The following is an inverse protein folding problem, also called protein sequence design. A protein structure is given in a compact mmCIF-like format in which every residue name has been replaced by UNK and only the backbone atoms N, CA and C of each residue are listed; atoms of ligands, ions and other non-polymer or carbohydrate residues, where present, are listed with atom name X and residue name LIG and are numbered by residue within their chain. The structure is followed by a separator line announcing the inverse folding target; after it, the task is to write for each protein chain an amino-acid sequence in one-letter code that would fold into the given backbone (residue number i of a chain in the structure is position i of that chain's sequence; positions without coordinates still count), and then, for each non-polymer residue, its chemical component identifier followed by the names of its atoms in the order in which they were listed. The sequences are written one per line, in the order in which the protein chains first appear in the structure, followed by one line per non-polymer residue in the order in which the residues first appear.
data_IF_908539783555
#
_entry.id   IF_908539783555
#
_cell.length_a   1.000
_cell.length_b   1.000
_cell.length_c   1.000
_cell.angle_alpha   90.00
_cell.angle_beta   90.00
_cell.angle_gamma   90.00
#
_symmetry.space_group_name_H-M   'P 1'
#
loop_
_entity.id
_entity.type
_entity.pdbx_description
1 polymer ?
#
# COMPACT_ATOMS: atom_id res chain seq x y z
N UNK A 1 4.24 15.56 -2.03
CA UNK A 1 4.52 16.32 -2.97
C UNK A 1 4.58 15.54 -4.14
N UNK A 2 3.76 15.11 -5.09
CA UNK A 2 3.63 14.50 -6.26
C UNK A 2 4.57 15.25 -7.28
N UNK A 3 5.34 14.21 -8.03
CA UNK A 3 6.68 15.24 -8.95
C UNK A 3 5.46 15.80 -10.07
N UNK A 4 6.13 16.78 -10.96
CA UNK A 4 5.32 17.07 -12.51
C UNK A 4 4.67 15.94 -13.25
N UNK A 5 5.23 14.75 -12.98
CA UNK A 5 5.19 13.87 -14.48
C UNK A 5 4.14 12.61 -13.22
N UNK A 6 4.09 12.63 -12.22
CA UNK A 6 2.86 12.11 -11.14
C UNK A 6 1.72 13.04 -11.64
N UNK A 7 1.50 13.74 -11.61
CA UNK A 7 0.17 14.66 -12.13
C UNK A 7 -0.29 14.47 -13.07
N UNK A 8 0.76 14.37 -14.16
CA UNK A 8 0.12 13.90 -16.04
C UNK A 8 -0.97 12.99 -15.59
N UNK A 9 -2.23 13.44 -16.45
CA UNK A 9 -3.11 12.32 -16.28
C UNK A 9 -2.97 11.65 -17.52
N UNK A 10 -2.85 10.57 -17.28
CA UNK A 10 -2.64 8.90 -18.51
C UNK A 10 -4.30 8.69 -18.68
N UNK A 11 -4.43 8.66 -19.85
CA UNK A 11 -5.97 7.98 -20.38
C UNK A 11 -5.68 6.29 -20.17
N UNK A 12 -6.65 6.11 -19.51
CA UNK A 12 -6.51 4.20 -19.64
C UNK A 12 -8.37 4.04 -19.84
N UNK A 13 -7.91 3.26 -20.96
CA UNK A 13 -9.26 2.10 -20.91
C UNK A 13 -9.37 1.10 -20.25
N UNK A 14 -10.97 1.52 -19.61
CA UNK A 14 -10.98 0.45 -18.67
C UNK A 14 -12.65 -0.22 -18.87
N UNK A 15 -12.51 -1.53 -18.72
CA UNK A 15 -13.73 -2.34 -18.92
C UNK A 15 -13.99 -2.79 -17.45
N UNK A 16 -15.68 -2.28 -16.72
CA UNK A 16 -15.88 -2.30 -15.52
C UNK A 16 -17.45 -3.06 -15.41
N UNK A 17 -18.04 -3.95 -15.12
CA UNK A 17 -19.30 -4.76 -15.16
C UNK A 17 -20.59 -3.62 -14.59
N UNK A 18 -21.51 -3.57 -15.78
CA UNK A 18 -22.52 -2.37 -15.22
C UNK A 18 -23.21 -2.26 -14.62
N UNK A 19 -22.92 -3.44 -13.46
CA UNK A 19 -24.06 -3.10 -12.45
C UNK A 19 -23.11 -1.97 -11.21
N UNK A 20 -21.91 -1.96 -11.29
CA UNK A 20 -21.24 -1.10 -10.57
C UNK A 20 -20.79 0.36 -11.27
N UNK A 21 -21.12 0.24 -12.63
CA UNK A 21 -21.14 1.52 -13.22
C UNK A 21 -22.62 1.77 -12.97
N UNK A 22 -23.84 1.55 -12.42
CA UNK A 22 -24.79 1.62 -12.22
C UNK A 22 -24.92 2.36 -10.62
N UNK A 23 -24.18 1.56 -10.02
CA UNK A 23 -24.33 1.91 -8.51
C UNK A 23 -23.37 2.99 -8.52
N UNK A 24 -22.24 3.36 -8.45
CA UNK A 24 -21.44 4.35 -9.12
C UNK A 24 -22.35 5.44 -9.39
N UNK A 25 -23.14 5.70 -10.11
CA UNK A 25 -24.25 6.91 -11.06
C UNK A 25 -24.85 6.83 -9.55
N UNK A 26 -26.19 6.37 -9.58
CA UNK A 26 -26.43 5.91 -8.52
C UNK A 26 -25.76 6.84 -7.34
N UNK A 27 -24.55 6.59 -6.81
CA UNK A 27 -23.78 7.04 -5.63
C UNK A 27 -23.43 8.38 -6.06
N UNK A 28 -23.02 9.06 -6.99
CA UNK A 28 -22.46 10.24 -7.43
C UNK A 28 -23.56 11.36 -8.19
N UNK A 29 -24.95 10.46 -8.39
CA UNK A 29 -25.96 11.59 -8.85
C UNK A 29 -26.03 13.02 -8.15
N UNK A 30 -25.69 12.46 -6.89
CA UNK A 30 -26.43 13.72 -5.41
C UNK A 30 -25.29 14.60 -5.54
N UNK A 31 -23.56 14.35 -5.35
CA UNK A 31 -22.76 14.44 -5.47
C UNK A 31 -21.92 15.13 -6.20
N UNK A 32 -22.90 15.63 -7.23
CA UNK A 32 -21.82 16.12 -8.66
C UNK A 32 -20.57 15.87 -9.07
N UNK A 33 -20.31 14.46 -8.42
CA UNK A 33 -18.90 13.86 -8.48
C UNK A 33 -18.77 13.18 -9.80
N UNK A 34 -17.89 13.38 -10.88
CA UNK A 34 -17.39 12.54 -11.85
C UNK A 34 -16.95 11.51 -11.73
N UNK A 35 -17.32 10.09 -12.16
CA UNK A 35 -16.76 8.80 -12.71
C UNK A 35 -15.07 8.65 -12.27
N UNK A 36 -15.11 9.58 -13.29
CA UNK A 36 -13.07 9.59 -13.40
C UNK A 36 -12.14 10.30 -11.70
N UNK A 37 -13.12 11.19 -10.86
CA UNK A 37 -12.82 11.55 -9.69
C UNK A 37 -13.22 10.48 -8.69
N UNK A 38 -14.26 9.80 -8.97
CA UNK A 38 -14.26 8.45 -7.91
C UNK A 38 -13.76 7.85 -7.76
N UNK A 39 -13.40 6.94 -9.34
CA UNK A 39 -12.52 5.79 -9.59
C UNK A 39 -11.42 6.36 -9.17
N UNK A 40 -10.34 7.56 -9.12
CA UNK A 40 -9.59 7.63 -8.96
C UNK A 40 -9.31 8.37 -7.63
N UNK A 41 -10.28 8.31 -6.40
CA UNK A 41 -9.87 8.20 -5.17
C UNK A 41 -10.32 7.20 -4.20
N UNK A 42 -11.42 6.40 -5.15
CA UNK A 42 -11.32 4.64 -4.71
C UNK A 42 -9.92 3.83 -4.71
N UNK A 43 -9.43 4.13 -5.76
CA UNK A 43 -7.96 3.58 -6.28
C UNK A 43 -6.90 4.23 -5.08
N UNK A 44 -6.73 5.57 -4.59
CA UNK A 44 -5.82 5.90 -4.15
C UNK A 44 -5.77 5.40 -2.02
N UNK A 45 -7.73 5.33 -2.13
CA UNK A 45 -8.04 5.06 -0.43
C UNK A 45 -7.52 3.30 -0.72
N UNK A 46 -7.94 2.57 -1.40
CA UNK A 46 -7.51 1.32 -1.88
C UNK A 46 -6.03 1.08 -1.41
N UNK A 47 -5.12 1.83 -2.15
CA UNK A 47 -3.76 1.81 -2.12
C UNK A 47 -3.16 2.20 -1.05
N UNK A 48 -3.91 3.24 -0.04
CA UNK A 48 -2.97 3.26 1.13
C UNK A 48 -3.15 2.36 2.49
N UNK A 49 -4.42 2.02 1.47
CA UNK A 49 -5.18 0.70 3.22
C UNK A 49 -4.46 -0.33 2.65
N UNK A 50 -3.36 -1.06 1.39
CA UNK A 50 -2.74 -1.68 1.19
C UNK A 50 -1.75 -1.34 1.42
N UNK A 51 -1.17 -0.64 1.57
CA UNK A 51 0.45 -0.36 2.52
C UNK A 51 0.61 -0.13 3.85
N UNK A 52 -0.77 0.68 4.46
CA UNK A 52 -1.09 0.21 5.25
C UNK A 52 -0.75 -0.95 6.21
N UNK A 53 -1.56 -2.41 5.37
CA UNK A 53 -1.66 -3.24 5.99
C UNK A 53 -0.30 -4.14 5.58
N UNK A 54 0.35 -3.87 4.72
CA UNK A 54 1.60 -4.25 4.38
C UNK A 54 2.24 -4.05 5.88
N UNK A 55 2.57 -2.63 5.76
CA UNK A 55 3.68 -2.19 6.94
C UNK A 55 2.84 -2.88 8.69
N UNK A 56 1.88 -2.73 8.66
CA UNK A 56 1.49 -3.65 10.06
C UNK A 56 1.84 -4.92 9.94
N UNK A 57 1.41 -5.68 8.73
CA UNK A 57 2.28 -6.94 8.99
C UNK A 57 3.60 -6.95 8.96
N UNK A 58 4.37 -6.63 8.37
CA UNK A 58 6.16 -6.05 9.05
C UNK A 58 6.24 -5.83 10.20
N UNK A 59 5.55 -5.26 10.23
CA UNK A 59 5.64 -4.72 11.99
C UNK A 59 5.36 -5.96 12.82
N UNK A 60 4.18 -6.23 12.44
CA UNK A 60 3.98 -7.46 13.33
C UNK A 60 4.72 -8.46 13.51
N UNK A 61 5.58 -9.04 12.50
CA UNK A 61 6.81 -9.94 12.46
C UNK A 61 7.78 -9.33 13.49
N UNK A 62 8.18 -8.14 12.66
CA UNK A 62 9.18 -7.68 13.59
C UNK A 62 9.23 -7.55 15.06
N UNK A 63 7.94 -7.43 15.48
CA UNK A 63 7.51 -7.71 17.37
C UNK A 63 7.93 -8.76 17.39
N UNK A 64 7.49 -9.82 17.28
CA UNK A 64 7.76 -10.77 17.14
C UNK A 64 8.77 -11.62 17.38
N UNK A 65 9.94 -11.34 16.28
CA UNK A 65 11.19 -11.72 16.17
C UNK A 65 11.75 -10.94 17.30
N UNK A 66 11.72 -9.56 17.92
CA UNK A 66 12.21 -9.20 18.84
C UNK A 66 11.98 -9.76 20.37
N UNK A 67 10.75 -9.95 20.11
CA UNK A 67 9.99 -11.08 21.42
C UNK A 67 11.02 -11.99 21.01
N UNK A 68 10.97 -13.01 20.55
CA UNK A 68 11.66 -13.89 20.70
C UNK A 68 13.37 -13.91 21.11
N UNK A 69 13.89 -12.40 20.52
CA UNK A 69 14.98 -12.18 20.81
C UNK A 69 15.35 -11.93 22.63
N UNK A 70 14.49 -10.79 22.56
CA UNK A 70 14.40 -10.69 24.39
C UNK A 70 14.02 -12.18 25.33
N UNK A 71 13.19 -12.83 24.54
CA UNK A 71 12.88 -14.37 25.35
C UNK A 71 14.17 -15.46 25.37
N UNK A 72 15.14 -15.21 24.32
CA UNK A 72 16.62 -15.84 24.37
C UNK A 72 16.44 -17.38 23.15
N UNK A 73 14.76 -17.10 22.22
CA UNK A 73 14.57 -18.21 21.61
C UNK A 73 15.17 -18.25 20.27
N UNK A 74 15.92 -16.96 20.52
CA UNK A 74 16.89 -16.46 18.68
C UNK A 74 17.73 -15.72 19.13
N UNK A 75 19.30 -15.94 18.70
CA UNK A 75 20.34 -15.33 18.77
C UNK A 75 20.07 -13.60 19.01
N UNK A 76 20.89 -12.78 19.57
CA UNK A 76 20.90 -11.61 19.27
C UNK A 76 21.79 -11.14 18.43
N UNK A 77 20.81 -10.72 17.13
CA UNK A 77 21.76 -10.07 15.95
C UNK A 77 22.48 -9.05 16.89
N UNK A 78 23.74 -8.84 16.21
CA UNK A 78 24.11 -7.17 16.38
C UNK A 78 24.10 -6.56 15.26
N UNK A 79 24.52 -5.60 15.44
CA UNK A 79 24.46 -4.27 14.44
C UNK A 79 25.35 -4.55 13.20
N UNK A 80 26.34 -5.64 13.36
CA UNK A 80 27.56 -5.77 12.69
C UNK A 80 27.07 -6.46 11.89
N UNK A 81 25.92 -7.78 12.65
CA UNK A 81 25.62 -8.82 11.69
C UNK A 81 24.51 -8.20 10.28
N UNK A 82 23.33 -7.40 11.22
CA UNK A 82 22.89 -6.93 9.92
C UNK A 82 23.20 -6.18 9.37
N UNK A 83 24.13 -5.18 9.52
CA UNK A 83 24.92 -4.63 8.55
C UNK A 83 25.62 -5.60 6.91
N UNK A 84 26.05 -7.05 7.81
CA UNK A 84 26.55 -7.94 6.56
C UNK A 84 25.97 -8.31 5.87
N UNK A 85 24.58 -9.23 6.45
CA UNK A 85 23.48 -9.55 5.69
C UNK A 85 22.64 -8.46 4.68
N UNK A 86 22.85 -6.83 5.00
CA UNK A 86 22.23 -6.42 3.68
C UNK A 86 23.04 -6.32 2.57
N UNK A 87 24.67 -6.21 3.15
CA UNK A 87 25.36 -5.82 1.64
C UNK A 87 25.60 -7.56 1.16
N UNK A 88 25.22 -8.25 1.79
CA UNK A 88 25.14 -9.97 1.06
C UNK A 88 23.84 -9.38 -0.35
N UNK A 89 22.76 -9.59 0.49
CA UNK A 89 21.78 -9.42 -0.46
C UNK A 89 21.78 -8.17 -1.61
N UNK A 90 22.75 -7.42 -1.30
CA UNK A 90 22.93 -6.47 -2.51
C UNK A 90 24.19 -6.91 -3.53
N UNK A 91 24.28 -8.23 -3.90
CA UNK A 91 25.54 -8.33 -4.70
C UNK A 91 24.30 -9.69 -5.90
#
# INVERSE_FOLDING_TARGET
MHSLKQIEKQQVGLRIPTYLVKEMDELTEDYDINRSTFITEAIQSFIKEQREKIFYEGLEQAVKEMKMMMDGKLPKATLTDLITELRNENQ
#
